data_IF_376026133026
#
_entry.id   IF_376026133026
#
_cell.length_a   1.000
_cell.length_b   1.000
_cell.length_c   1.000
_cell.angle_alpha   90.00
_cell.angle_beta   90.00
_cell.angle_gamma   90.00
#
_symmetry.space_group_name_H-M   'P 1'
#
loop_
_entity.id
_entity.type
_entity.pdbx_description
1 polymer ?
#
# COMPACT_ATOMS: atom_id res chain seq x y z
N UNK A 1 17.80 -5.87 3.73
CA UNK A 1 17.67 -4.31 3.86
C UNK A 1 16.90 -3.57 2.91
N UNK A 2 15.48 -2.87 3.38
CA UNK A 2 14.79 -2.47 1.75
C UNK A 2 16.13 -1.05 1.79
N UNK A 3 15.47 -0.74 0.40
CA UNK A 3 15.98 1.21 0.01
C UNK A 3 14.86 1.74 -0.15
N UNK A 4 14.93 3.01 0.39
CA UNK A 4 13.81 3.96 0.24
C UNK A 4 14.41 4.78 -0.22
N UNK A 5 13.75 6.01 -1.63
CA UNK A 5 13.92 6.84 -2.49
C UNK A 5 12.53 7.87 -2.25
N UNK A 6 12.86 9.15 -2.20
CA UNK A 6 11.96 9.94 -2.81
C UNK A 6 13.22 11.30 -3.53
N UNK A 7 12.04 11.38 -5.30
CA UNK A 7 12.23 12.58 -6.03
C UNK A 7 11.18 13.81 -5.46
N UNK A 8 11.35 14.62 -4.89
CA UNK A 8 10.38 15.57 -5.08
C UNK A 8 10.12 16.11 -6.08
N UNK A 9 9.12 16.96 -6.31
CA UNK A 9 8.60 17.78 -7.59
C UNK A 9 10.20 18.69 -8.25
N UNK A 10 10.80 19.23 -7.18
CA UNK A 10 11.88 20.11 -7.71
C UNK A 10 12.89 19.45 -8.38
N UNK A 11 13.26 18.07 -8.06
CA UNK A 11 14.29 16.70 -8.26
C UNK A 11 13.65 16.20 -9.93
N UNK A 12 12.51 16.67 -10.17
CA UNK A 12 11.63 15.94 -11.50
C UNK A 12 11.59 17.03 -12.49
N UNK A 13 11.72 16.16 -13.99
CA UNK A 13 11.98 16.97 -14.94
C UNK A 13 10.35 17.69 -15.20
N UNK A 14 9.48 17.08 -14.87
CA UNK A 14 7.52 17.12 -14.87
C UNK A 14 7.13 17.79 -13.72
N UNK A 15 8.20 18.09 -12.37
CA UNK A 15 7.62 18.17 -11.18
C UNK A 15 6.71 17.32 -10.74
N UNK A 16 7.32 15.98 -10.83
CA UNK A 16 5.86 14.99 -10.05
C UNK A 16 6.77 14.71 -9.21
N UNK A 17 6.40 14.24 -8.07
CA UNK A 17 6.95 13.61 -6.48
C UNK A 17 6.95 12.25 -6.77
N UNK A 18 7.46 11.40 -6.84
CA UNK A 18 8.13 10.40 -7.01
C UNK A 18 8.49 9.34 -5.70
N UNK A 19 7.28 8.59 -5.31
CA UNK A 19 8.24 7.82 -4.03
C UNK A 19 8.93 6.52 -4.60
N UNK A 20 9.67 6.06 -4.37
CA UNK A 20 9.94 4.53 -4.71
C UNK A 20 10.50 3.59 -3.56
N UNK A 21 10.24 2.78 -3.46
CA UNK A 21 10.98 1.80 -2.43
C UNK A 21 11.18 0.38 -3.15
N UNK A 22 12.55 0.13 -2.70
CA UNK A 22 12.76 -1.31 -3.34
C UNK A 22 12.61 -2.34 -2.10
N UNK A 23 12.12 -3.62 -2.14
CA UNK A 23 11.82 -4.68 -0.81
C UNK A 23 12.63 -5.63 -1.29
N UNK A 24 13.39 -5.94 -0.17
CA UNK A 24 14.50 -6.92 -0.15
C UNK A 24 14.01 -8.17 0.35
N UNK A 25 13.65 -9.24 -0.66
CA UNK A 25 13.00 -10.73 -0.50
C UNK A 25 13.88 -11.56 -0.53
N UNK A 26 13.24 -12.82 0.35
CA UNK A 26 13.91 -14.44 -0.25
C UNK A 26 13.74 -14.63 -1.91
N UNK A 27 14.86 -15.20 -2.11
CA UNK A 27 14.58 -16.03 -3.48
C UNK A 27 13.80 -16.45 -3.95
N UNK A 28 12.70 -16.01 -5.08
CA UNK A 28 11.56 -16.69 -5.80
C UNK A 28 10.34 -16.37 -4.74
N UNK A 29 10.56 -14.75 -3.84
CA UNK A 29 8.95 -14.69 -3.20
C UNK A 29 8.25 -14.29 -4.16
N UNK A 30 6.79 -14.83 -4.51
CA UNK A 30 6.19 -14.37 -5.38
C UNK A 30 5.15 -13.02 -4.57
N UNK A 31 5.16 -11.69 -5.84
CA UNK A 31 4.73 -10.32 -5.37
C UNK A 31 3.44 -10.65 -6.60
N UNK A 32 2.04 -10.39 -5.65
CA UNK A 32 1.10 -10.19 -6.14
C UNK A 32 0.59 -9.28 -6.25
N UNK A 33 -0.03 -8.65 -7.24
CA UNK A 33 -0.79 -7.27 -7.62
C UNK A 33 -1.69 -7.46 -7.47
N UNK A 34 -2.44 -6.65 -6.40
CA UNK A 34 -4.00 -6.91 -6.16
C UNK A 34 -4.51 -5.71 -5.83
N UNK A 35 -5.69 -5.52 -6.56
CA UNK A 35 -6.17 -4.66 -6.58
C UNK A 35 -7.55 -4.29 -5.70
N UNK A 36 -7.49 -3.48 -4.94
CA UNK A 36 -8.86 -3.57 -3.92
C UNK A 36 -9.53 -1.92 -4.30
N UNK A 37 -10.51 -2.52 -4.43
CA UNK A 37 -11.64 -1.14 -5.11
C UNK A 37 -12.08 -0.20 -3.64
N UNK A 38 -12.13 1.52 -4.08
CA UNK A 38 -12.68 1.44 -3.18
C UNK A 38 -14.11 1.36 -2.39
N UNK A 39 -14.21 1.29 -1.38
CA UNK A 39 -15.48 0.80 -0.48
C UNK A 39 -15.94 1.88 0.45
N UNK A 40 -17.69 2.02 1.14
CA UNK A 40 -18.21 2.02 1.85
C UNK A 40 -18.41 1.34 2.92
N UNK A 41 -18.22 1.89 4.26
CA UNK A 41 -18.56 0.85 5.59
C UNK A 41 -19.64 1.20 5.90
N UNK A 42 -20.16 0.25 6.98
CA UNK A 42 -21.06 0.84 7.63
C UNK A 42 -20.96 0.17 9.20
N UNK A 43 -20.09 -0.76 9.82
CA UNK A 43 -19.30 -1.28 10.39
C UNK A 43 -18.76 -0.51 11.45
N UNK A 44 -19.13 -0.59 12.81
CA UNK A 44 -18.39 0.67 14.12
C UNK A 44 -17.12 0.02 13.87
N UNK A 45 -16.60 -0.91 14.08
CA UNK A 45 -15.27 -1.38 13.93
C UNK A 45 -14.70 -2.29 13.22
N UNK A 46 -13.25 -2.16 12.74
CA UNK A 46 -12.72 -3.29 11.84
C UNK A 46 -11.65 -4.16 13.14
N UNK A 47 -11.88 -5.71 13.02
CA UNK A 47 -11.31 -6.48 13.08
C UNK A 47 -9.54 -6.72 12.26
N UNK A 48 -8.27 -6.10 13.05
CA UNK A 48 -7.23 -6.50 12.42
C UNK A 48 -6.94 -7.94 12.90
N UNK A 49 -5.86 -8.21 12.71
CA UNK A 49 -4.68 -9.70 13.04
C UNK A 49 -4.74 -9.80 14.79
N UNK A 50 -4.45 -8.75 15.51
CA UNK A 50 -4.64 -8.77 16.70
C UNK A 50 -5.10 -7.45 18.24
N UNK A 51 -6.13 -6.52 16.78
CA UNK A 51 -6.45 -5.57 17.52
C UNK A 51 -7.31 -5.42 16.96
N UNK A 52 -9.05 -4.10 17.36
CA UNK A 52 -9.66 -4.20 16.80
C UNK A 52 -9.73 -2.59 16.52
N UNK A 53 -9.84 -1.91 15.71
CA UNK A 53 -9.74 -0.35 15.46
C UNK A 53 -11.28 -0.15 15.38
N UNK A 54 -11.42 1.50 15.29
CA UNK A 54 -12.76 2.26 14.90
C UNK A 54 -12.34 1.95 13.33
N UNK A 55 -13.68 1.76 12.24
CA UNK A 55 -14.24 1.79 11.36
C UNK A 55 -14.21 3.39 10.63
N UNK A 56 -13.46 3.57 9.18
CA UNK A 56 -13.64 4.60 8.46
C UNK A 56 -14.87 4.03 7.61
N UNK A 57 -15.76 5.21 7.68
CA UNK A 57 -17.10 5.30 6.32
C UNK A 57 -16.35 4.94 5.08
N UNK A 58 -15.35 5.19 4.33
CA UNK A 58 -14.97 5.16 3.32
C UNK A 58 -13.23 4.34 3.24
N UNK A 59 -12.89 3.43 2.64
CA UNK A 59 -11.40 3.01 2.18
C UNK A 59 -11.92 4.00 0.62
N UNK A 60 -9.87 4.13 0.30
CA UNK A 60 -9.60 4.47 -0.94
C UNK A 60 -9.09 3.46 -2.16
N UNK A 61 -9.58 3.48 -3.42
CA UNK A 61 -8.88 2.54 -4.14
C UNK A 61 -7.58 2.46 -4.12
N UNK A 62 -7.46 1.37 -4.20
CA UNK A 62 -5.58 0.96 -4.08
C UNK A 62 -4.93 -0.15 -4.88
N UNK A 63 -4.24 0.06 -5.61
CA UNK A 63 -2.77 -0.94 -6.02
C UNK A 63 -1.98 -1.49 -5.39
N UNK A 64 -2.13 -2.42 -4.65
CA UNK A 64 -1.14 -3.61 -3.84
C UNK A 64 -0.15 -4.13 -4.24
N UNK A 65 1.50 -3.99 -3.74
CA UNK A 65 2.34 -5.02 -3.79
C UNK A 65 2.60 -5.92 -3.10
N UNK A 66 1.56 -6.95 -2.63
CA UNK A 66 1.87 -8.01 -1.48
C UNK A 66 2.86 -9.38 -1.74
N UNK A 67 3.50 -9.70 -0.94
CA UNK A 67 4.36 -10.78 -0.47
C UNK A 67 2.66 -12.34 -0.02
N UNK A 68 2.86 -13.32 -1.05
CA UNK A 68 1.50 -13.87 -1.02
C UNK A 68 1.17 -14.64 0.45
N UNK A 69 1.99 -14.17 1.51
CA UNK A 69 2.17 -15.06 2.96
C UNK A 69 1.49 -13.90 3.68
N UNK A 70 1.83 -12.59 3.39
CA UNK A 70 0.80 -11.48 4.09
C UNK A 70 -0.36 -11.36 3.99
N UNK A 71 -1.04 -10.44 5.15
CA UNK A 71 -2.54 -9.38 5.11
C UNK A 71 -1.22 -7.91 4.49
N UNK A 72 -2.06 -7.79 3.94
CA UNK A 72 -2.10 -6.05 3.47
C UNK A 72 -0.90 -5.88 2.07
N UNK A 73 0.20 -5.35 2.04
CA UNK A 73 1.07 -4.92 1.33
C UNK A 73 2.12 -4.30 1.58
N UNK A 74 3.38 -4.43 1.02
CA UNK A 74 4.52 -3.55 0.96
C UNK A 74 4.37 -2.45 0.88
N UNK A 75 4.16 -2.10 -0.46
CA UNK A 75 4.15 -0.91 -1.76
C UNK A 75 2.65 -0.52 -2.11
N UNK A 76 2.02 0.45 -2.18
CA UNK A 76 0.84 0.71 -2.36
C UNK A 76 0.43 2.33 -3.36
N UNK A 77 -0.09 1.53 -4.11
CA UNK A 77 -0.58 3.33 -4.88
C UNK A 77 -2.33 3.43 -4.65
N UNK A 78 -2.48 4.60 -4.16
CA UNK A 78 -3.86 5.00 -4.48
C UNK A 78 -4.61 5.95 -5.00
N UNK A 79 -5.47 6.29 -5.40
CA UNK A 79 -6.19 7.54 -5.40
C UNK A 79 -7.15 8.22 -4.20
N UNK A 80 -6.69 9.20 -3.86
CA UNK A 80 -7.26 10.10 -2.88
C UNK A 80 -9.22 10.21 -3.08
#
# INVERSE_FOLDING_TARGET
MCDTLVAVGLATSDGSTIFGKNSDRPYAEVQNLIHVPRQEHSEANLKCTYIEIPQIPETFEVILCQPYWMWGAEMEIGRA
#
